data_IF_744010432590
#
_entry.id   IF_744010432590
#
_cell.length_a   1.000
_cell.length_b   1.000
_cell.length_c   1.000
_cell.angle_alpha   90.00
_cell.angle_beta   90.00
_cell.angle_gamma   90.00
#
_symmetry.space_group_name_H-M   'P 1'
#
loop_
_entity.id
_entity.type
_entity.pdbx_description
1 polymer ?
#
# COMPACT_ATOMS: atom_id res chain seq x y z
N UNK A 1 -36.68 10.02 -9.06
CA UNK A 1 -35.84 10.67 -9.88
C UNK A 1 -35.11 9.52 -9.58
N UNK A 2 -34.65 8.46 -10.47
CA UNK A 2 -33.91 7.37 -10.64
C UNK A 2 -32.37 7.98 -10.67
N UNK A 3 -31.55 8.05 -9.47
CA UNK A 3 -29.90 7.98 -9.62
C UNK A 3 -29.15 7.18 -10.79
N UNK A 4 -29.28 7.53 -11.42
CA UNK A 4 -28.67 6.53 -12.89
C UNK A 4 -26.79 6.48 -12.48
N UNK A 5 -26.41 7.43 -11.47
CA UNK A 5 -25.34 7.02 -10.99
C UNK A 5 -24.98 5.72 -9.87
N UNK A 6 -26.37 5.62 -9.59
CA UNK A 6 -25.87 4.19 -8.32
C UNK A 6 -26.21 3.10 -8.81
N UNK A 7 -27.46 3.35 -10.16
CA UNK A 7 -27.74 2.06 -10.91
C UNK A 7 -26.67 1.30 -11.46
N UNK A 8 -25.67 2.21 -12.38
CA UNK A 8 -24.20 1.80 -13.21
C UNK A 8 -23.06 1.07 -11.96
N UNK A 9 -22.90 1.10 -10.79
CA UNK A 9 -22.12 0.84 -9.80
C UNK A 9 -22.15 -0.49 -10.19
N UNK A 10 -20.95 -0.83 -10.80
CA UNK A 10 -20.12 -2.80 -10.18
C UNK A 10 -19.86 -2.89 -8.97
N UNK A 11 -20.50 -3.55 -8.86
CA UNK A 11 -20.02 -4.50 -7.37
C UNK A 11 -18.13 -4.68 -7.50
N UNK A 12 -17.77 -4.12 -6.17
CA UNK A 12 -16.21 -4.02 -6.17
C UNK A 12 -15.84 -5.06 -5.27
N UNK A 13 -14.81 -5.87 -5.31
CA UNK A 13 -14.27 -6.60 -4.11
C UNK A 13 -13.17 -5.36 -3.77
N UNK A 14 -13.72 -5.31 -2.01
CA UNK A 14 -13.32 -4.34 -1.28
C UNK A 14 -13.18 -4.87 -0.12
N UNK A 15 -12.56 -3.95 0.63
CA UNK A 15 -12.51 -4.00 2.04
C UNK A 15 -13.45 -3.39 3.30
N UNK A 16 -13.36 -3.74 4.33
CA UNK A 16 -14.16 -2.66 5.39
C UNK A 16 -12.94 -2.25 6.04
N UNK A 17 -13.65 -0.79 7.01
CA UNK A 17 -12.79 -0.31 7.99
C UNK A 17 -13.60 0.23 8.72
N UNK A 18 -14.10 0.07 9.78
CA UNK A 18 -14.96 0.71 11.04
C UNK A 18 -13.83 1.50 12.09
N UNK A 19 -14.37 2.32 12.75
CA UNK A 19 -13.56 3.24 13.53
C UNK A 19 -14.63 3.45 14.97
N UNK A 20 -14.58 2.56 15.83
CA UNK A 20 -15.87 2.97 17.19
C UNK A 20 -15.05 4.46 17.90
N UNK A 21 -15.45 5.42 17.58
CA UNK A 21 -15.04 6.32 18.72
C UNK A 21 -15.30 6.65 19.72
N UNK A 22 -16.22 5.34 20.41
CA UNK A 22 -16.58 5.47 22.02
C UNK A 22 -14.79 4.75 22.76
N UNK A 23 -14.28 4.01 21.96
CA UNK A 23 -13.33 3.28 22.54
C UNK A 23 -11.81 4.23 21.55
N UNK A 24 -11.94 4.95 20.74
CA UNK A 24 -11.14 5.91 20.20
C UNK A 24 -10.57 6.92 20.88
N UNK A 25 -9.15 6.40 21.61
CA UNK A 25 -8.77 7.55 22.44
C UNK A 25 -7.46 9.03 21.17
N UNK A 26 -7.41 10.28 21.79
CA UNK A 26 -6.87 10.78 20.63
C UNK A 26 -5.39 10.32 21.00
N UNK A 27 -4.75 9.85 19.79
CA UNK A 27 -3.15 9.55 19.50
C UNK A 27 -2.79 9.42 18.12
N UNK A 28 -1.80 9.59 17.44
CA UNK A 28 -1.07 9.42 16.17
C UNK A 28 -0.35 8.14 16.08
N UNK A 29 -0.72 7.22 16.60
CA UNK A 29 0.01 5.72 16.19
C UNK A 29 -0.76 5.25 14.99
N UNK A 30 -2.24 5.37 14.49
CA UNK A 30 -2.63 5.12 13.11
C UNK A 30 -1.82 5.69 12.40
N UNK A 31 -1.65 7.06 12.01
CA UNK A 31 -1.29 7.85 11.17
C UNK A 31 -0.37 7.56 10.75
N UNK A 32 1.05 7.16 12.06
CA UNK A 32 2.21 6.95 11.52
C UNK A 32 2.43 5.90 11.32
N UNK A 33 1.84 4.54 11.50
CA UNK A 33 1.48 3.13 11.12
C UNK A 33 1.31 3.00 9.80
N UNK A 34 0.46 3.89 8.89
CA UNK A 34 -0.72 3.50 7.80
C UNK A 34 0.57 3.38 6.54
N UNK A 35 1.13 2.84 6.26
CA UNK A 35 2.05 2.86 4.97
C UNK A 35 1.79 3.50 3.42
N UNK A 36 0.40 3.54 3.90
CA UNK A 36 -0.75 4.78 2.61
C UNK A 36 -0.96 6.12 2.76
N UNK A 37 -0.55 6.33 3.98
CA UNK A 37 -1.14 7.80 4.82
C UNK A 37 -2.52 7.81 4.86
N UNK A 38 -3.17 7.09 4.87
CA UNK A 38 -4.96 6.88 4.75
C UNK A 38 -5.88 7.19 5.84
N UNK A 39 -4.88 7.40 7.24
CA UNK A 39 -5.31 7.53 8.53
C UNK A 39 -4.91 9.03 8.40
N UNK A 40 -5.81 9.99 8.96
CA UNK A 40 -5.29 11.24 9.33
C UNK A 40 -6.04 11.46 11.03
N UNK A 41 -5.09 11.76 11.79
CA UNK A 41 -5.49 11.61 13.24
C UNK A 41 -5.44 13.56 13.38
N UNK A 42 -6.90 14.15 14.17
CA UNK A 42 -6.82 16.00 13.87
C UNK A 42 -6.32 15.84 15.53
N UNK A 43 -5.68 16.48 16.23
CA UNK A 43 -5.60 16.68 17.59
C UNK A 43 -4.98 17.85 17.79
N UNK A 44 -6.18 17.63 19.08
CA UNK A 44 -6.18 19.36 19.46
C UNK A 44 -5.95 19.24 21.14
N UNK A 45 -4.88 19.58 21.28
CA UNK A 45 -4.38 19.91 22.32
C UNK A 45 -3.60 21.39 22.72
N UNK A 46 -3.69 21.96 23.86
CA UNK A 46 -3.29 23.41 24.06
C UNK A 46 -1.69 23.31 24.23
N UNK A 47 -1.15 23.91 23.70
CA UNK A 47 0.59 23.86 23.74
C UNK A 47 0.65 24.23 25.43
N UNK A 48 2.05 23.92 25.84
CA UNK A 48 2.68 24.36 27.17
C UNK A 48 2.92 25.87 27.74
N UNK A 49 2.69 26.71 26.62
CA UNK A 49 2.41 28.00 26.80
C UNK A 49 1.50 28.84 26.99
N UNK A 50 0.23 28.16 26.72
CA UNK A 50 -0.79 28.16 27.25
C UNK A 50 -1.54 28.04 28.22
N UNK A 51 -1.04 26.70 28.58
CA UNK A 51 -1.32 26.31 30.18
C UNK A 51 -0.73 26.29 31.52
N UNK A 52 0.86 27.32 31.12
CA UNK A 52 1.84 27.40 32.12
C UNK A 52 1.73 29.20 32.05
N UNK A 53 1.00 30.26 33.23
CA UNK A 53 1.48 30.53 33.34
C UNK A 53 2.45 31.35 34.37
N UNK A 54 3.48 32.38 34.25
CA UNK A 54 4.52 32.27 34.86
C UNK A 54 4.40 34.26 35.76
N UNK A 55 4.75 34.43 36.93
CA UNK A 55 4.54 35.37 37.91
C UNK A 55 5.85 35.71 37.97
N UNK A 56 6.71 36.24 36.71
CA UNK A 56 8.01 37.02 36.81
C UNK A 56 8.86 36.20 35.78
N UNK A 57 10.29 35.63 36.45
CA UNK A 57 11.39 35.20 35.79
C UNK A 57 10.92 33.66 36.06
N UNK A 58 11.46 33.27 34.51
CA UNK A 58 10.80 31.62 34.41
C UNK A 58 12.44 30.63 34.69
N UNK A 59 12.38 30.10 35.68
CA UNK A 59 13.30 28.99 35.97
C UNK A 59 12.41 27.69 36.69
N UNK A 60 13.36 26.65 36.40
CA UNK A 60 13.03 25.36 37.09
C UNK A 60 13.98 24.42 37.44
N UNK A 61 14.22 23.59 38.64
CA UNK A 61 15.02 22.80 38.87
C UNK A 61 14.43 21.58 39.10
N UNK A 62 14.58 20.85 38.23
CA UNK A 62 13.91 18.85 38.62
C UNK A 62 14.53 18.25 37.75
N UNK A 63 14.10 16.81 37.91
CA UNK A 63 14.06 15.70 36.66
C UNK A 63 13.30 14.95 35.90
N UNK A 64 13.56 14.51 35.00
CA UNK A 64 12.49 13.89 34.07
C UNK A 64 13.00 12.74 33.40
N UNK A 65 12.37 11.47 33.36
CA UNK A 65 12.76 10.24 33.27
C UNK A 65 11.55 9.47 32.23
N UNK A 66 11.95 8.87 31.06
CA UNK A 66 10.63 8.04 30.33
C UNK A 66 11.11 6.57 30.25
N UNK A 67 10.50 5.69 30.57
CA UNK A 67 10.52 5.09 30.59
C UNK A 67 10.39 4.03 28.97
N UNK A 68 11.43 3.33 28.37
CA UNK A 68 10.85 3.51 26.79
C UNK A 68 9.92 2.16 26.13
N UNK A 69 9.79 1.01 27.47
CA UNK A 69 8.72 0.25 27.80
C UNK A 69 7.87 0.21 27.92
N UNK A 70 7.57 1.02 28.41
CA UNK A 70 5.96 1.80 28.79
C UNK A 70 5.44 2.33 27.73
N UNK A 71 6.79 3.50 26.93
CA UNK A 71 6.23 3.98 25.61
C UNK A 71 5.93 3.58 24.56
N UNK A 72 4.81 4.12 23.95
CA UNK A 72 3.77 3.48 22.94
C UNK A 72 4.20 4.15 22.06
N UNK A 73 4.69 5.52 22.14
CA UNK A 73 5.02 6.52 20.86
C UNK A 73 3.65 7.48 20.86
N UNK A 74 2.49 7.82 20.95
CA UNK A 74 1.51 8.17 21.12
C UNK A 74 1.96 9.26 20.12
N UNK A 75 2.68 10.30 20.77
CA UNK A 75 2.90 11.69 20.00
C UNK A 75 2.28 12.76 20.94
N UNK A 76 1.28 12.61 21.75
CA UNK A 76 0.88 13.35 22.80
C UNK A 76 1.59 14.65 23.54
N UNK A 77 2.96 14.14 24.02
CA UNK A 77 3.51 14.63 24.90
C UNK A 77 4.52 15.70 24.08
N UNK A 78 5.02 15.27 22.22
CA UNK A 78 5.37 16.35 21.36
C UNK A 78 4.82 17.24 20.67
N UNK A 79 3.61 17.02 21.17
CA UNK A 79 2.52 18.07 20.23
C UNK A 79 2.16 18.93 21.45
N UNK A 80 2.55 18.39 22.89
CA UNK A 80 1.80 19.37 24.06
C UNK A 80 3.12 20.64 24.20
N UNK A 81 4.68 19.39 23.93
CA UNK A 81 5.90 20.51 24.82
C UNK A 81 6.93 20.29 23.79
N UNK A 82 7.55 21.83 23.64
CA UNK A 82 8.76 21.71 22.25
C UNK A 82 9.67 21.06 22.93
N UNK A 83 9.87 20.99 24.53
CA UNK A 83 11.09 20.09 25.09
C UNK A 83 11.07 18.62 24.64
N UNK A 84 10.26 17.83 24.08
CA UNK A 84 10.39 16.54 23.75
C UNK A 84 10.23 16.64 22.35
N UNK A 85 10.92 15.30 21.42
CA UNK A 85 10.91 15.21 20.52
C UNK A 85 11.03 13.38 20.15
N UNK A 86 10.25 13.59 19.62
CA UNK A 86 10.17 12.40 18.57
C UNK A 86 10.66 11.23 17.52
N UNK A 87 11.68 10.61 17.62
CA UNK A 87 12.45 10.35 16.25
C UNK A 87 11.45 9.52 15.64
N UNK A 88 10.38 9.67 14.78
CA UNK A 88 9.31 8.91 13.83
C UNK A 88 10.07 8.46 12.75
N UNK A 89 9.44 7.41 12.32
CA UNK A 89 10.19 6.49 11.09
C UNK A 89 9.16 6.71 10.48
N UNK A 90 9.43 7.56 9.15
CA UNK A 90 8.58 7.60 7.85
C UNK A 90 7.48 6.18 7.33
N UNK A 91 8.61 5.28 7.18
CA UNK A 91 7.50 4.24 6.56
C UNK A 91 8.20 2.93 7.58
N UNK A 92 7.20 2.16 8.42
CA UNK A 92 7.74 1.06 9.58
C UNK A 92 7.89 -0.01 7.91
N UNK A 93 8.13 -0.69 8.98
CA UNK A 93 8.82 -2.01 8.30
C UNK A 93 8.57 -3.36 8.74
N UNK A 94 8.55 -4.41 8.40
CA UNK A 94 8.27 -5.98 9.20
C UNK A 94 9.62 -5.70 9.76
N UNK A 95 10.24 -6.49 10.79
CA UNK A 95 8.70 -7.70 11.40
C UNK A 95 7.98 -6.85 12.39
N UNK A 96 8.56 -5.85 12.74
CA UNK A 96 8.01 -5.04 13.97
C UNK A 96 7.16 -3.76 13.72
N UNK A 97 7.22 -3.30 12.44
CA UNK A 97 6.42 -2.32 12.16
C UNK A 97 6.40 -0.94 13.22
N UNK A 98 7.99 -0.31 13.85
CA UNK A 98 8.25 0.34 14.75
C UNK A 98 7.71 1.38 13.75
N UNK A 99 7.13 2.12 14.65
CA UNK A 99 6.89 3.59 14.46
C UNK A 99 7.73 4.85 14.92
N UNK A 100 8.73 4.52 15.73
CA UNK A 100 9.48 5.24 16.04
C UNK A 100 10.94 4.79 16.63
N UNK A 101 11.62 5.20 16.09
CA UNK A 101 13.58 5.03 16.84
C UNK A 101 13.71 5.39 18.14
N UNK A 102 12.82 6.05 18.70
CA UNK A 102 13.54 7.14 20.20
C UNK A 102 12.62 7.78 20.28
N UNK A 103 12.64 8.91 21.79
CA UNK A 103 12.13 9.81 21.98
C UNK A 103 13.37 10.44 23.11
N UNK A 104 13.82 11.99 22.91
CA UNK A 104 14.96 12.83 23.46
C UNK A 104 14.01 14.07 24.02
N UNK A 105 14.96 14.23 24.81
CA UNK A 105 13.74 15.47 25.71
C UNK A 105 15.27 16.48 25.96
N UNK A 106 14.96 17.61 25.71
CA UNK A 106 15.97 19.10 25.81
C UNK A 106 15.65 19.38 27.26
N UNK A 107 16.41 19.37 28.22
CA UNK A 107 16.38 19.72 29.44
C UNK A 107 16.57 21.04 29.78
N UNK A 108 17.00 21.92 28.59
CA UNK A 108 17.06 23.45 28.60
C UNK A 108 16.17 24.36 28.26
N UNK A 109 14.77 23.51 27.55
CA UNK A 109 13.61 23.89 27.76
C UNK A 109 12.79 23.14 28.51
N UNK A 110 12.96 22.24 29.05
CA UNK A 110 12.11 21.48 30.39
C UNK A 110 11.76 22.89 31.29
N UNK A 111 10.77 23.00 32.07
CA UNK A 111 10.68 23.64 32.90
C UNK A 111 9.86 22.61 34.22
N UNK A 112 9.82 21.19 33.98
CA UNK A 112 8.81 20.22 35.00
C UNK A 112 7.92 20.22 35.45
N UNK A 113 6.89 21.28 34.70
CA UNK A 113 5.68 21.30 34.53
C UNK A 113 4.50 20.30 34.77
N UNK A 114 5.05 18.81 34.52
CA UNK A 114 4.77 17.69 34.91
C UNK A 114 3.37 17.38 33.92
N UNK A 115 3.44 18.46 32.95
CA UNK A 115 1.65 18.14 32.21
C UNK A 115 2.21 17.47 31.09
N UNK A 116 3.29 16.76 30.68
CA UNK A 116 4.17 15.56 29.64
C UNK A 116 3.79 14.18 30.77
N UNK A 117 3.53 14.25 31.89
CA UNK A 117 3.02 12.93 32.27
C UNK A 117 1.76 12.78 32.68
N UNK A 118 1.11 13.94 33.04
CA UNK A 118 -0.60 14.10 33.30
C UNK A 118 -1.29 13.34 31.53
N UNK A 119 -0.72 14.19 30.47
CA UNK A 119 -1.36 13.44 29.29
C UNK A 119 -1.03 12.02 28.35
N UNK A 120 -0.17 11.32 29.20
CA UNK A 120 0.64 10.13 29.39
C UNK A 120 -0.15 9.06 29.63
N UNK A 121 -0.86 8.16 28.40
CA UNK A 121 -1.84 7.13 28.43
C UNK A 121 -1.39 6.11 29.35
N UNK A 122 -0.27 5.84 28.96
CA UNK A 122 0.70 4.34 30.03
C UNK A 122 1.63 5.00 31.06
N UNK A 123 1.76 6.43 31.22
CA UNK A 123 2.32 6.89 32.42
C UNK A 123 3.87 6.18 32.66
N UNK A 124 4.18 6.36 31.24
CA UNK A 124 5.53 6.11 30.89
C UNK A 124 6.39 7.38 31.25
N UNK A 125 6.00 8.62 31.32
CA UNK A 125 7.27 9.65 31.94
C UNK A 125 7.15 9.79 33.31
N UNK A 126 8.29 9.87 33.58
CA UNK A 126 8.38 10.32 35.46
C UNK A 126 8.58 11.80 35.27
N UNK A 127 8.13 12.81 36.16
CA UNK A 127 8.40 14.21 36.42
C UNK A 127 8.82 14.71 37.79
N UNK A 128 10.04 15.03 38.48
CA UNK A 128 9.78 15.39 39.67
C UNK A 128 10.15 17.15 39.34
N UNK A 129 9.24 18.00 39.75
CA UNK A 129 9.85 19.49 40.21
C UNK A 129 10.50 19.74 41.31
N UNK A 130 11.48 20.17 41.84
CA UNK A 130 12.25 20.02 43.10
C UNK A 130 11.98 21.90 43.60
N UNK A 131 12.01 22.55 42.41
CA UNK A 131 11.82 24.10 42.50
C UNK A 131 11.90 25.02 41.38
N UNK A 132 10.47 25.77 40.79
CA UNK A 132 10.16 26.36 40.22
C UNK A 132 9.92 27.89 40.55
N UNK A 133 9.94 28.92 39.44
CA UNK A 133 9.26 30.16 39.60
C UNK A 133 7.83 30.19 40.02
N UNK A 134 6.70 30.87 40.65
CA UNK A 134 5.65 30.60 40.92
C UNK A 134 4.67 30.52 40.02
N UNK A 135 4.12 29.92 39.13
CA UNK A 135 2.99 29.20 38.21
C UNK A 135 2.17 28.41 38.48
N UNK A 136 1.19 28.93 37.77
CA UNK A 136 -0.02 28.08 37.71
C UNK A 136 -0.16 27.50 36.27
N UNK A 137 -0.52 26.07 37.16
CA UNK A 137 -0.63 25.15 35.83
C UNK A 137 -2.13 24.53 35.23
N UNK A 138 -2.55 24.88 34.38
CA UNK A 138 -3.15 24.26 33.89
C UNK A 138 -3.81 22.50 33.12
N UNK A 139 -5.08 22.21 33.84
CA UNK A 139 -5.23 21.43 32.82
C UNK A 139 -5.21 20.50 31.50
N UNK A 140 -4.48 19.71 31.28
CA UNK A 140 -4.74 19.83 29.50
C UNK A 140 -6.02 19.16 28.74
N UNK A 141 -6.80 19.79 28.47
CA UNK A 141 -7.83 19.14 27.40
C UNK A 141 -7.39 18.25 26.10
N UNK A 142 -7.76 17.48 25.84
CA UNK A 142 -7.60 16.39 24.80
C UNK A 142 -8.58 16.21 24.22
N UNK A 143 -8.78 16.94 22.67
CA UNK A 143 -9.62 16.62 21.64
C UNK A 143 -9.34 16.03 20.68
N UNK A 144 -9.80 14.53 20.05
CA UNK A 144 -9.33 14.43 18.65
C UNK A 144 -10.42 13.91 17.40
N UNK A 145 -9.92 14.15 16.23
CA UNK A 145 -10.76 13.51 15.36
C UNK A 145 -10.35 12.36 14.47
N UNK A 146 -10.48 11.42 13.90
CA UNK A 146 -10.00 10.31 13.35
C UNK A 146 -10.44 10.46 11.74
N UNK A 147 -9.93 10.59 10.68
CA UNK A 147 -10.87 10.46 9.48
C UNK A 147 -9.62 9.28 8.38
N UNK A 148 -10.57 8.70 7.47
CA UNK A 148 -10.00 7.56 6.75
C UNK A 148 -10.28 8.20 5.37
N UNK A 149 -9.06 7.99 4.58
CA UNK A 149 -9.55 8.44 3.20
C UNK A 149 -9.07 6.92 2.96
N UNK A 150 -10.45 6.15 2.36
CA UNK A 150 -10.98 5.02 1.82
C UNK A 150 -10.67 4.62 0.07
N UNK A 151 -10.48 5.75 -0.36
CA UNK A 151 -9.74 5.66 -1.89
C UNK A 151 -8.44 5.19 -1.61
N UNK A 152 -7.70 5.81 -0.41
CA UNK A 152 -6.23 5.38 -0.71
C UNK A 152 -6.07 4.31 0.28
N UNK A 153 -6.89 4.10 1.22
CA UNK A 153 -6.87 2.57 2.13
C UNK A 153 -6.97 1.07 1.42
N UNK A 154 -5.73 0.46 1.31
CA UNK A 154 -6.33 -0.93 1.27
C UNK A 154 -6.26 -2.16 1.89
N UNK A 155 -7.35 -1.40 3.40
CA UNK A 155 -7.57 -2.69 4.48
C UNK A 155 -6.46 -3.85 4.82
N UNK A 156 -5.32 -3.33 4.86
CA UNK A 156 -4.53 -4.28 5.42
C UNK A 156 -4.50 -4.95 7.20
N UNK A 157 -4.50 -4.04 7.49
CA UNK A 157 -5.00 -4.13 9.22
C UNK A 157 -3.84 -3.71 9.80
N UNK A 158 -3.23 -2.93 9.12
CA UNK A 158 -1.89 -2.54 10.12
C UNK A 158 -2.30 -1.43 11.38
N UNK A 159 -3.03 -0.80 11.41
CA UNK A 159 -4.02 0.24 12.24
C UNK A 159 -4.61 -0.67 12.95
N UNK A 160 -5.49 -1.60 12.96
CA UNK A 160 -6.01 -2.65 13.97
C UNK A 160 -5.34 -3.11 15.20
N UNK A 161 -4.02 -3.93 14.61
CA UNK A 161 -2.93 -4.47 15.14
C UNK A 161 -2.42 -3.48 16.10
N UNK A 162 -1.84 -2.45 15.77
CA UNK A 162 -0.98 -1.16 16.19
C UNK A 162 -1.83 -0.42 17.44
N UNK A 163 -3.54 -0.61 17.39
CA UNK A 163 -4.88 0.45 18.54
C UNK A 163 -4.48 -0.01 19.72
N UNK A 164 -3.63 0.70 20.10
CA UNK A 164 -3.85 -0.11 21.92
C UNK A 164 -5.20 -0.03 22.47
N UNK A 165 -6.09 0.65 21.76
CA UNK A 165 -7.52 0.55 22.37
C UNK A 165 -8.53 -0.42 21.78
N UNK A 166 -7.84 -0.91 20.70
CA UNK A 166 -8.80 -1.90 19.84
C UNK A 166 -9.92 -1.34 19.38
N UNK A 167 -9.90 0.17 19.05
CA UNK A 167 -10.96 0.83 18.45
C UNK A 167 -11.28 0.87 17.19
N UNK A 168 -9.86 -0.18 16.28
CA UNK A 168 -10.06 0.08 14.60
C UNK A 168 -10.60 -1.92 14.17
N UNK A 169 -11.71 -1.88 13.57
CA UNK A 169 -11.76 -3.33 12.99
C UNK A 169 -11.52 -3.01 11.49
N UNK A 170 -11.48 -4.53 10.49
CA UNK A 170 -10.76 -3.78 9.26
C UNK A 170 -11.22 -5.42 8.74
N UNK A 171 -12.10 -5.72 7.59
CA UNK A 171 -11.97 -6.63 6.78
C UNK A 171 -10.97 -6.56 5.49
N UNK A 172 -10.58 -7.52 5.16
CA UNK A 172 -9.59 -7.50 4.20
C UNK A 172 -10.20 -7.74 2.46
N UNK A 173 -9.72 -7.31 1.38
CA UNK A 173 -10.69 -7.42 0.52
C UNK A 173 -10.57 -9.06 -0.06
N UNK A 174 -9.79 -9.68 0.27
CA UNK A 174 -9.40 -10.90 0.14
C UNK A 174 -8.67 -11.78 1.28
N UNK A 175 -9.36 -13.13 1.54
CA UNK A 175 -9.18 -13.88 2.41
C UNK A 175 -8.06 -14.90 1.59
N UNK A 176 -6.74 -15.74 2.36
CA UNK A 176 -5.95 -16.04 1.29
C UNK A 176 -4.90 -16.64 2.03
N UNK A 177 -3.67 -17.32 1.53
CA UNK A 177 -2.37 -17.31 2.22
C UNK A 177 -0.98 -16.98 0.90
N UNK A 178 -0.15 -16.42 1.64
CA UNK A 178 0.96 -16.16 0.84
C UNK A 178 2.19 -17.78 1.00
N UNK A 179 2.53 -18.17 -0.18
CA UNK A 179 3.97 -19.33 0.41
C UNK A 179 4.84 -18.81 -0.67
N UNK A 180 6.12 -19.12 0.06
CA UNK A 180 7.25 -19.23 -0.52
C UNK A 180 7.71 -20.57 -0.75
N UNK A 181 7.88 -20.81 -2.20
CA UNK A 181 7.12 -22.58 -2.80
C UNK A 181 8.91 -22.80 -3.34
N UNK A 182 9.70 -21.84 -4.01
CA UNK A 182 11.14 -22.07 -4.59
C UNK A 182 12.13 -21.28 -3.60
N UNK A 183 12.54 -21.03 -2.61
CA UNK A 183 13.14 -20.46 -1.61
C UNK A 183 14.49 -20.77 -2.25
N UNK A 184 15.59 -21.47 -2.92
CA UNK A 184 16.23 -21.90 -3.56
C UNK A 184 16.73 -20.81 -4.97
N UNK A 185 15.77 -20.76 -5.21
CA UNK A 185 15.85 -19.91 -6.73
C UNK A 185 15.91 -18.31 -5.79
N UNK A 186 15.81 -18.12 -4.90
CA UNK A 186 15.94 -16.41 -4.78
C UNK A 186 16.67 -15.91 -3.91
N UNK A 187 17.00 -14.62 -4.96
CA UNK A 187 18.26 -13.59 -4.47
C UNK A 187 17.23 -12.42 -4.08
N UNK A 188 17.82 -11.94 -2.57
CA UNK A 188 17.36 -10.80 -2.12
C UNK A 188 18.18 -9.99 -2.82
N UNK A 189 19.25 -10.21 -3.12
CA UNK A 189 20.77 -9.48 -3.24
C UNK A 189 19.76 -8.67 -4.73
N UNK A 190 19.76 -9.19 -5.81
CA UNK A 190 19.25 -9.48 -7.15
C UNK A 190 18.28 -8.33 -6.96
N UNK A 191 16.87 -8.87 -8.01
CA UNK A 191 15.80 -8.15 -8.71
C UNK A 191 14.69 -7.24 -7.42
N UNK A 192 14.80 -7.73 -6.10
CA UNK A 192 14.14 -6.82 -5.20
C UNK A 192 12.71 -6.69 -6.07
N UNK A 193 12.18 -7.42 -6.53
CA UNK A 193 10.75 -6.84 -7.10
C UNK A 193 9.62 -6.54 -5.93
N UNK A 194 9.62 -7.75 -5.46
CA UNK A 194 8.49 -8.14 -4.48
C UNK A 194 8.68 -7.19 -3.11
N UNK A 195 9.96 -7.08 -2.89
CA UNK A 195 9.96 -5.21 -2.05
C UNK A 195 9.57 -4.40 -2.59
N UNK A 196 9.92 -3.78 -3.79
CA UNK A 196 9.57 -2.53 -4.02
C UNK A 196 8.23 -2.43 -4.20
N UNK A 197 7.17 -3.39 -4.92
CA UNK A 197 6.08 -3.63 -5.33
C UNK A 197 5.36 -3.48 -4.71
N UNK A 198 5.65 -4.56 -3.46
CA UNK A 198 4.48 -4.23 -2.04
C UNK A 198 3.90 -2.65 -2.10
N UNK A 199 2.77 -2.67 -1.48
CA UNK A 199 2.26 -0.97 -1.42
C UNK A 199 2.61 -0.88 0.40
N UNK A 200 2.38 -2.59 0.97
CA UNK A 200 2.50 -2.67 2.51
C UNK A 200 4.26 -2.67 2.83
N UNK A 201 4.97 -2.65 1.77
CA UNK A 201 6.31 -3.49 2.43
C UNK A 201 6.72 -4.35 3.43
N UNK A 202 5.49 -5.71 2.82
CA UNK A 202 5.72 -7.00 4.03
C UNK A 202 7.05 -7.74 3.99
N UNK A 203 7.95 -7.80 2.78
CA UNK A 203 8.89 -8.72 2.45
C UNK A 203 10.18 -7.86 3.28
N UNK A 204 10.54 -8.74 4.00
CA UNK A 204 11.89 -8.59 4.67
C UNK A 204 13.30 -9.70 4.72
N UNK A 205 14.57 -9.34 4.78
CA UNK A 205 15.48 -10.63 4.86
C UNK A 205 15.55 -10.53 5.89
N UNK A 206 15.54 -12.26 6.96
CA UNK A 206 16.42 -12.71 7.49
C UNK A 206 17.55 -12.84 7.52
N UNK A 207 17.78 -12.92 9.10
CA UNK A 207 19.39 -12.58 9.25
C UNK A 207 20.08 -13.63 9.73
N UNK A 208 19.09 -14.99 10.64
CA UNK A 208 18.66 -16.36 10.58
C UNK A 208 18.84 -17.12 9.61
N UNK A 209 20.02 -18.15 9.32
CA UNK A 209 20.26 -19.10 8.28
C UNK A 209 18.63 -20.01 8.65
N UNK A 210 17.37 -19.42 7.93
CA UNK A 210 16.48 -19.68 7.63
C UNK A 210 16.43 -20.82 6.60
N UNK A 211 15.58 -21.56 5.51
CA UNK A 211 15.01 -22.04 4.94
C UNK A 211 15.37 -21.35 3.37
N UNK A 212 14.48 -19.77 3.87
CA UNK A 212 13.95 -19.42 2.97
C UNK A 212 15.03 -17.75 3.67
N UNK A 213 15.26 -17.48 2.58
CA UNK A 213 16.54 -16.07 2.51
C UNK A 213 15.30 -14.62 2.61
N UNK A 214 14.04 -14.83 2.42
CA UNK A 214 13.05 -13.47 2.55
C UNK A 214 12.03 -14.14 3.30
N UNK A 215 11.16 -13.44 4.00
CA UNK A 215 10.01 -13.56 4.73
C UNK A 215 9.24 -12.44 4.27
N UNK A 216 7.83 -12.96 5.01
CA UNK A 216 6.53 -12.06 4.76
C UNK A 216 5.71 -11.85 5.75
N UNK A 217 5.38 -10.54 6.15
CA UNK A 217 4.51 -10.98 7.11
C UNK A 217 2.91 -10.86 6.34
N UNK A 218 2.89 -12.28 6.73
CA UNK A 218 1.60 -12.39 6.04
C UNK A 218 0.27 -11.61 6.40
N UNK A 219 0.75 -11.52 8.05
CA UNK A 219 -0.65 -10.85 8.69
C UNK A 219 -1.17 -10.24 8.02
N UNK A 220 -0.56 -8.86 7.44
CA UNK A 220 -1.19 -7.49 6.98
C UNK A 220 -1.06 -8.14 5.44
N UNK A 221 -1.01 -8.79 4.63
CA UNK A 221 -1.46 -9.34 3.23
C UNK A 221 -2.58 -8.94 2.97
N UNK A 222 -3.05 -8.74 1.77
CA UNK A 222 -4.64 -8.46 0.97
C UNK A 222 -4.18 -9.34 -0.04
N UNK A 223 -3.32 -10.37 -0.22
CA UNK A 223 -3.20 -11.86 -1.23
C UNK A 223 -3.79 -10.95 -2.73
N UNK A 224 -3.27 -9.80 -3.09
CA UNK A 224 -2.71 -8.75 -4.21
C UNK A 224 -2.72 -10.33 -5.33
N UNK A 225 -1.25 -10.47 -5.32
CA UNK A 225 -0.81 -11.41 -6.36
C UNK A 225 0.46 -10.68 -7.30
N UNK A 226 0.55 -9.44 -6.83
CA UNK A 226 1.07 -8.51 -7.65
C UNK A 226 2.80 -8.68 -7.70
N UNK A 227 2.84 -9.57 -6.08
CA UNK A 227 4.37 -9.61 -6.14
C UNK A 227 4.73 -11.20 -6.38
N UNK A 228 3.62 -11.71 -7.23
CA UNK A 228 3.50 -13.32 -7.58
C UNK A 228 4.01 -13.24 -9.13
N UNK A 229 3.56 -12.00 -9.94
CA UNK A 229 3.19 -11.64 -11.04
C UNK A 229 4.39 -11.21 -11.51
N UNK A 230 5.44 -10.29 -10.63
CA UNK A 230 6.55 -9.47 -11.25
C UNK A 230 8.38 -10.59 -10.67
N UNK A 231 7.57 -12.00 -9.99
CA UNK A 231 8.48 -13.03 -9.88
C UNK A 231 9.14 -13.74 -11.02
N UNK A 232 9.89 -12.99 -11.44
CA UNK A 232 10.70 -13.86 -12.88
C UNK A 232 11.46 -15.85 -12.66
N UNK A 233 11.10 -15.70 -11.25
CA UNK A 233 11.33 -17.36 -10.70
C UNK A 233 10.43 -17.77 -10.42
N UNK A 234 9.18 -17.29 -10.34
CA UNK A 234 7.70 -18.07 -9.37
C UNK A 234 8.14 -18.53 -8.08
N UNK A 235 8.68 -17.41 -7.36
CA UNK A 235 9.27 -17.95 -5.97
C UNK A 235 8.20 -18.03 -5.06
N UNK A 236 7.17 -17.25 -5.16
CA UNK A 236 5.97 -16.60 -4.55
C UNK A 236 4.44 -17.29 -4.94
N UNK A 237 3.85 -17.68 -4.30
CA UNK A 237 2.51 -18.40 -4.72
C UNK A 237 1.45 -17.66 -3.67
N UNK A 238 0.74 -17.20 -4.32
CA UNK A 238 -0.68 -16.52 -3.39
C UNK A 238 -1.94 -17.28 -3.75
N UNK A 239 -2.10 -17.96 -2.37
CA UNK A 239 -4.18 -18.63 -2.77
C UNK A 239 -5.01 -18.01 -2.10
N UNK A 240 -6.33 -17.39 -2.73
CA UNK A 240 -6.95 -16.79 -2.72
C UNK A 240 -8.25 -18.22 -2.36
N UNK A 241 -8.85 -18.17 -0.69
CA UNK A 241 -9.96 -19.00 -0.10
C UNK A 241 -11.52 -18.36 -0.36
N UNK A 242 -11.24 -16.78 -0.12
CA UNK A 242 -12.76 -15.91 -0.56
C UNK A 242 -12.29 -14.28 -0.46
N UNK A 243 -13.17 -13.46 -1.00
CA UNK A 243 -13.15 -12.32 -1.52
C UNK A 243 -14.39 -11.15 -0.61
N UNK A 244 -14.26 -10.15 0.14
CA UNK A 244 -15.02 -8.99 0.54
C UNK A 244 -16.06 -8.04 -0.76
N UNK A 245 -16.90 -8.22 -0.68
CA UNK A 245 -17.46 -6.83 -1.94
C UNK A 245 -18.32 -6.08 -1.17
N UNK A 246 -18.36 -4.72 -1.60
CA UNK A 246 -18.61 -3.65 -0.76
C UNK A 246 -20.17 -3.59 -0.54
N UNK A 247 -20.97 -4.28 -1.96
CA UNK A 247 -22.81 -4.05 -1.95
C UNK A 247 -23.44 -5.11 -2.95
N UNK A 248 -24.06 -6.55 -2.46
CA UNK A 248 -24.60 -7.33 -2.79
C UNK A 248 -25.53 -7.20 -3.48
N UNK A 249 -26.15 -7.16 -4.61
CA UNK A 249 -27.52 -6.57 -4.90
C UNK A 249 -28.43 -7.86 -5.91
N UNK A 250 -29.43 -8.27 -6.09
CA UNK A 250 -29.50 -9.49 -6.39
C UNK A 250 -29.09 -9.38 -7.94
N UNK A 251 -28.89 -8.29 -8.99
CA UNK A 251 -28.75 -8.64 -10.02
C UNK A 251 -27.12 -8.23 -10.57
N UNK A 252 -26.16 -8.75 -8.90
CA UNK A 252 -24.72 -8.78 -9.04
C UNK A 252 -24.01 -9.76 -9.23
N UNK A 253 -25.33 -11.42 -9.56
CA UNK A 253 -24.93 -12.22 -9.74
C UNK A 253 -23.78 -13.01 -10.60
N UNK A 254 -23.73 -12.15 -11.84
CA UNK A 254 -22.49 -12.32 -13.01
C UNK A 254 -21.47 -12.40 -12.57
N UNK A 255 -21.26 -10.53 -11.53
CA UNK A 255 -19.97 -10.09 -11.47
C UNK A 255 -19.41 -11.28 -10.34
N UNK A 256 -20.18 -11.43 -9.09
CA UNK A 256 -19.63 -12.93 -8.40
C UNK A 256 -19.21 -13.47 -9.29
N UNK A 257 -19.77 -14.41 -9.82
CA UNK A 257 -19.34 -15.51 -10.67
C UNK A 257 -17.92 -15.53 -11.51
N UNK A 258 -17.61 -14.16 -12.06
CA UNK A 258 -16.56 -13.79 -12.37
C UNK A 258 -15.72 -13.60 -11.18
N UNK A 259 -15.50 -13.02 -9.81
CA UNK A 259 -14.87 -12.69 -9.61
C UNK A 259 -14.54 -14.39 -8.28
N UNK A 260 -15.47 -14.89 -8.87
CA UNK A 260 -15.14 -16.51 -8.24
C UNK A 260 -14.11 -17.61 -8.79
N UNK A 261 -14.11 -17.09 -10.39
CA UNK A 261 -12.53 -17.18 -10.63
C UNK A 261 -11.71 -16.84 -9.82
N UNK A 262 -11.12 -16.20 -9.28
CA UNK A 262 -10.05 -15.49 -8.93
C UNK A 262 -9.74 -16.54 -7.67
N UNK A 263 -10.39 -16.93 -7.02
CA UNK A 263 -10.49 -18.29 -5.67
C UNK A 263 -10.21 -19.44 -6.33
N UNK A 264 -8.88 -19.52 -5.35
CA UNK A 264 -8.17 -21.22 -5.63
C UNK A 264 -9.29 -21.79 -5.39
N UNK A 265 -8.91 -23.50 -6.69
CA UNK A 265 -9.76 -24.40 -6.43
C UNK A 265 -10.98 -24.37 -7.14
N UNK A 266 -12.16 -23.04 -7.00
CA UNK A 266 -12.78 -22.93 -8.06
C UNK A 266 -12.88 -23.24 -9.14
N UNK A 267 -14.36 -24.16 -9.65
CA UNK A 267 -14.64 -24.28 -10.78
C UNK A 267 -16.25 -23.49 -11.55
N UNK A 268 -15.90 -23.68 -12.13
CA UNK A 268 -17.04 -22.64 -12.78
C UNK A 268 -17.71 -23.77 -13.53
N UNK A 269 -18.99 -23.24 -13.23
CA UNK A 269 -20.49 -23.62 -14.03
C UNK A 269 -20.41 -23.50 -15.28
N UNK A 270 -20.80 -24.69 -15.60
CA UNK A 270 -20.72 -24.98 -17.10
C UNK A 270 -22.42 -24.60 -17.40
N UNK A 271 -22.46 -23.22 -17.85
CA UNK A 271 -23.97 -23.48 -18.20
C UNK A 271 -24.25 -23.85 -19.53
N UNK A 272 -25.10 -25.00 -19.45
CA UNK A 272 -25.33 -25.61 -21.21
C UNK A 272 -26.77 -24.86 -21.23
N UNK A 273 -26.04 -23.73 -22.24
CA UNK A 273 -27.13 -22.85 -23.16
C UNK A 273 -28.02 -24.28 -23.83
N UNK A 274 -29.60 -24.36 -23.70
CA UNK A 274 -30.46 -24.84 -24.46
C UNK A 274 -29.83 -24.15 -25.94
N UNK A 275 -29.30 -25.42 -26.78
CA UNK A 275 -28.80 -24.36 -28.22
C UNK A 275 -30.37 -24.78 -28.92
N UNK A 276 -31.07 -22.97 -29.09
CA UNK A 276 -32.49 -22.81 -29.39
C UNK A 276 -31.88 -23.48 -30.83
N UNK A 277 -33.06 -24.25 -31.19
CA UNK A 277 -32.96 -24.97 -32.71
C UNK A 277 -32.87 -23.87 -33.61
N UNK A 278 -31.71 -23.47 -34.05
CA UNK A 278 -31.63 -22.26 -34.79
C UNK A 278 -32.75 -23.06 -35.89
N UNK A 279 -33.86 -22.28 -36.03
CA UNK A 279 -34.60 -22.55 -37.29
C UNK A 279 -33.99 -21.83 -38.56
N UNK A 280 -33.61 -22.86 -39.25
CA UNK A 280 -32.74 -22.41 -40.39
C UNK A 280 -33.65 -21.61 -41.15
N UNK A 281 -33.08 -19.98 -41.41
CA UNK A 281 -33.69 -19.22 -42.16
C UNK A 281 -34.24 -20.14 -43.59
N UNK A 282 -35.78 -20.39 -43.66
CA UNK A 282 -36.21 -20.80 -45.03
C UNK A 282 -35.77 -19.86 -45.95
N UNK A 283 -35.89 -18.87 -45.67
CA UNK A 283 -35.48 -17.54 -46.93
C UNK A 283 -33.97 -17.79 -47.47
N UNK A 284 -33.67 -18.69 -48.45
CA UNK A 284 -32.08 -18.12 -49.29
C UNK A 284 -31.45 -16.55 -48.50
N UNK A 285 -31.01 -16.65 -48.01
CA UNK A 285 -30.05 -15.72 -48.27
C UNK A 285 -29.69 -15.40 -49.44
N UNK A 286 -30.28 -14.28 -50.18
CA UNK A 286 -29.79 -13.78 -51.00
C UNK A 286 -28.70 -12.98 -50.69
N UNK A 287 -27.46 -14.29 -51.22
CA UNK A 287 -25.81 -13.79 -51.10
C UNK A 287 -25.64 -12.71 -52.27
N UNK A 288 -25.61 -11.63 -51.94
CA UNK A 288 -25.26 -10.27 -52.49
C UNK A 288 -24.00 -11.31 -53.06
N UNK A 289 -23.81 -11.21 -54.50
CA UNK A 289 -22.23 -11.27 -55.22
C UNK A 289 -20.98 -10.43 -54.26
N UNK A 290 -20.39 -11.02 -53.75
CA UNK A 290 -19.23 -10.83 -53.13
C UNK A 290 -18.75 -9.83 -53.93
N UNK A 291 -18.28 -8.48 -53.87
CA UNK A 291 -17.91 -7.73 -54.77
C UNK A 291 -16.61 -8.66 -55.14
N UNK A 292 -15.88 -8.62 -56.27
CA UNK A 292 -14.24 -8.76 -56.30
C UNK A 292 -13.28 -8.42 -55.15
N UNK A 293 -13.33 -9.46 -54.33
CA UNK A 293 -11.74 -8.61 -53.29
C UNK A 293 -11.18 -7.97 -53.83
N UNK A 294 -10.98 -6.77 -53.69
CA UNK A 294 -10.05 -6.11 -54.00
C UNK A 294 -8.68 -6.40 -53.41
N UNK A 295 -7.78 -6.98 -54.31
CA UNK A 295 -6.22 -7.52 -54.26
C UNK A 295 -5.93 -6.63 -54.05
N UNK A 296 -4.66 -6.42 -52.26
CA UNK A 296 -3.85 -5.00 -52.15
C UNK A 296 -3.29 -4.74 -53.73
N UNK A 297 -3.33 -3.55 -54.08
CA UNK A 297 -1.98 -3.36 -54.76
C UNK A 297 -0.62 -3.80 -54.81
N UNK A 298 -0.03 -4.12 -55.89
CA UNK A 298 0.89 -5.12 -56.32
C UNK A 298 2.38 -4.42 -54.92
N UNK A 299 2.37 -3.23 -55.44
CA UNK A 299 3.16 -2.34 -54.54
C UNK A 299 3.27 -2.63 -53.30
N UNK A 300 2.48 -3.26 -52.81
CA UNK A 300 2.87 -4.07 -50.81
C UNK A 300 3.33 -4.59 -51.27
N UNK A 301 3.91 -6.05 -52.46
CA UNK A 301 5.07 -6.78 -51.86
C UNK A 301 6.29 -5.76 -52.00
N UNK A 302 6.77 -4.68 -52.40
CA UNK A 302 7.95 -4.30 -52.70
C UNK A 302 8.07 -3.42 -51.22
N UNK A 303 6.62 -2.93 -50.50
CA UNK A 303 7.12 -2.14 -49.14
C UNK A 303 6.98 -3.27 -48.49
N UNK A 304 6.98 -4.71 -48.22
CA UNK A 304 6.95 -5.99 -47.43
C UNK A 304 7.75 -6.22 -47.56
N UNK A 305 9.10 -6.28 -48.54
CA UNK A 305 10.61 -6.97 -48.86
C UNK A 305 11.28 -5.69 -47.95
N UNK A 306 10.74 -4.71 -48.79
CA UNK A 306 12.09 -3.74 -47.56
C UNK A 306 11.92 -3.52 -46.01
N UNK A 307 10.33 -3.73 -45.66
CA UNK A 307 10.14 -3.70 -43.70
C UNK A 307 10.81 -5.17 -43.17
N UNK A 308 10.87 -6.30 -43.96
CA UNK A 308 11.30 -7.46 -43.63
C UNK A 308 13.25 -7.17 -43.46
N UNK A 309 13.44 -6.83 -44.46
CA UNK A 309 14.80 -6.10 -44.56
C UNK A 309 15.34 -5.06 -43.50
N UNK A 310 14.43 -4.81 -43.19
CA UNK A 310 14.77 -3.25 -41.78
C UNK A 310 14.84 -3.82 -40.80
N UNK A 311 13.97 -5.02 -40.47
CA UNK A 311 13.12 -6.00 -39.16
C UNK A 311 14.75 -6.37 -38.83
N UNK A 312 15.11 -7.26 -39.77
CA UNK A 312 16.44 -8.19 -39.79
C UNK A 312 17.41 -7.27 -39.73
N UNK A 313 17.57 -5.95 -40.07
CA UNK A 313 18.75 -4.79 -39.47
C UNK A 313 18.67 -4.60 -37.87
N UNK A 314 17.30 -3.58 -37.76
CA UNK A 314 17.06 -3.52 -36.23
C UNK A 314 17.15 -4.48 -35.26
N UNK A 315 17.13 -6.00 -35.77
CA UNK A 315 17.23 -7.16 -34.75
C UNK A 315 18.48 -6.84 -34.17
N UNK A 316 19.50 -6.58 -34.70
CA UNK A 316 20.84 -6.28 -34.37
C UNK A 316 21.21 -5.09 -33.01
N UNK A 317 21.78 -5.35 -31.92
CA UNK A 317 21.83 -4.75 -31.05
C UNK A 317 22.71 -3.42 -31.10
N UNK A 318 23.72 -3.39 -32.13
CA UNK A 318 24.49 -2.63 -32.53
C UNK A 318 24.09 -1.50 -33.50
N UNK A 319 23.04 -1.74 -34.08
CA UNK A 319 22.43 -0.63 -35.16
C UNK A 319 21.21 -0.32 -34.19
N UNK A 320 20.22 -0.57 -33.34
CA UNK A 320 19.61 0.08 -32.71
C UNK A 320 20.34 1.07 -31.96
N UNK A 321 21.41 0.96 -31.33
CA UNK A 321 22.59 1.89 -30.44
C UNK A 321 22.92 2.94 -31.40
N UNK A 322 23.22 2.27 -32.63
CA UNK A 322 23.60 3.46 -33.63
C UNK A 322 22.43 4.19 -33.93
N UNK A 323 21.00 4.47 -34.37
CA UNK A 323 20.16 4.81 -34.26
C UNK A 323 19.92 5.95 -33.45
N UNK A 324 19.88 5.32 -32.62
CA UNK A 324 19.02 6.37 -31.09
C UNK A 324 20.54 7.12 -31.06
N UNK A 325 21.69 6.78 -31.38
CA UNK A 325 22.63 8.27 -31.45
C UNK A 325 23.04 9.13 -32.34
N UNK A 326 21.78 8.65 -33.69
CA UNK A 326 22.05 10.13 -34.57
C UNK A 326 23.29 9.53 -35.41
N UNK A 327 24.30 8.20 -35.82
CA UNK A 327 25.66 8.15 -36.43
C UNK A 327 25.78 7.51 -37.05
N UNK A 328 24.52 8.12 -38.53
CA UNK A 328 24.30 7.53 -39.71
C UNK A 328 25.12 7.51 -40.13
N UNK A 329 26.87 7.75 -40.46
CA UNK A 329 27.34 7.28 -41.34
C UNK A 329 28.57 5.95 -40.41
N UNK A 330 28.40 5.68 -39.20
CA UNK A 330 28.57 4.29 -38.63
C UNK A 330 27.38 3.58 -39.10
N UNK A 331 26.03 3.85 -39.43
CA UNK A 331 25.18 2.73 -39.62
C UNK A 331 25.37 2.46 -41.10
N UNK A 332 25.75 3.27 -42.12
CA UNK A 332 25.97 2.60 -43.29
C UNK A 332 27.01 1.85 -43.61
N UNK A 333 28.14 2.30 -42.72
CA UNK A 333 29.02 1.02 -42.63
C UNK A 333 28.89 -0.64 -42.44
N UNK A 334 28.44 -0.44 -41.09
CA UNK A 334 27.34 -1.75 -40.62
C UNK A 334 26.69 -2.42 -41.34
N UNK A 335 25.69 -1.55 -41.84
CA UNK A 335 24.59 -2.45 -42.79
C UNK A 335 25.26 -2.86 -44.23
N UNK A 336 26.21 -2.38 -44.54
CA UNK A 336 26.97 -2.78 -46.09
C UNK A 336 27.80 -4.27 -45.35
N UNK A 337 27.77 -4.44 -44.24
CA UNK A 337 29.26 -5.07 -43.92
C UNK A 337 28.31 -6.64 -43.58
N UNK A 338 26.98 -6.38 -42.90
CA UNK A 338 25.58 -7.32 -42.30
C UNK A 338 25.24 -7.98 -43.81
N UNK A 339 25.13 -7.00 -44.92
CA UNK A 339 24.27 -8.14 -46.22
C UNK A 339 25.64 -8.48 -47.27
N UNK A 340 26.76 -8.38 -46.60
CA UNK A 340 28.09 -8.80 -47.31
C UNK A 340 28.16 -10.54 -47.03
N UNK A 341 27.27 -10.78 -46.36
CA UNK A 341 27.46 -11.60 -45.59
C UNK A 341 26.33 -12.65 -45.42
#
# INVERSE_FOLDING_TARGET
>A
KFNTEEVLKTPRISGSINIDISKCKPCLICEKTCPRNSLKAEIKIPKKEDLVKYEGEVWAEGEIKINLDKCIYCGLCEILCNAIKIEWIDKPTPPEFKIANGIMINEDKCDYCELCKEICPTEAISVKCFKSAPRTIAKPEIKGKITVDTGNCIWCGLCVDKCPQKAIEAKKPFTGEIRIVKPEKCDPSGCKNCFNLCPLNLFYITKTPSESRIKVADRYCIYCGACVNACPYDVLKVNRFGFNIEENKPWNQSYIEIYMKLIDKYKPKIIEYPIRKLVKPTEKAILREIGEVVQPPVEFGRIRERMDKLEELISNRAVRILIERGETKRLNSLGRAIHQK
#
